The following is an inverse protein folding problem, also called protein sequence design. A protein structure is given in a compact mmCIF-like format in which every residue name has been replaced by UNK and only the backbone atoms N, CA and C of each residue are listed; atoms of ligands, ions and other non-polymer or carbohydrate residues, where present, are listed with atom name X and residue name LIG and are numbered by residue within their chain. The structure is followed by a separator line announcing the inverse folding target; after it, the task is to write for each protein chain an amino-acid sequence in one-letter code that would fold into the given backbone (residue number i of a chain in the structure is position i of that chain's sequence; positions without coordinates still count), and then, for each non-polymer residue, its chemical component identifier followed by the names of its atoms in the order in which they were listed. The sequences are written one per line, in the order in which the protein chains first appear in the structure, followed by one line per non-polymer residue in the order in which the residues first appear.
data_IF_598163191617
#
_entry.id   IF_598163191617
#
_cell.length_a   1.000
_cell.length_b   1.000
_cell.length_c   1.000
_cell.angle_alpha   90.00
_cell.angle_beta   90.00
_cell.angle_gamma   90.00
#
_symmetry.space_group_name_H-M   'P 1'
#
loop_
_entity.id
_entity.type
_entity.pdbx_description
1 polymer ?
#
# COMPACT_ATOMS: atom_id res chain seq x y z
N UNK A 1 -13.67 -3.18 6.48
CA UNK A 1 -12.37 -3.80 7.19
C UNK A 1 -12.62 -5.39 7.62
N UNK A 2 -14.37 -5.84 7.69
CA UNK A 2 -14.44 -7.36 7.51
C UNK A 2 -13.69 -7.90 6.54
N UNK A 3 -14.07 -8.01 5.11
CA UNK A 3 -13.23 -8.37 4.14
C UNK A 3 -12.04 -8.48 4.22
N UNK A 4 -11.09 -7.78 4.82
CA UNK A 4 -9.75 -7.49 5.04
C UNK A 4 -9.57 -8.48 5.91
N UNK A 5 -10.24 -8.91 7.31
CA UNK A 5 -10.17 -9.95 8.35
C UNK A 5 -10.47 -11.10 7.75
N UNK A 6 -11.66 -11.27 7.39
CA UNK A 6 -11.77 -12.89 6.18
C UNK A 6 -10.71 -12.84 5.06
N UNK A 7 -10.59 -12.31 4.61
CA UNK A 7 -9.19 -12.94 3.66
C UNK A 7 -7.90 -13.03 4.44
N UNK A 8 -7.47 -12.51 5.48
CA UNK A 8 -6.32 -13.02 6.01
C UNK A 8 -6.81 -14.09 6.92
N UNK A 9 -7.71 -14.15 7.91
CA UNK A 9 -7.77 -14.84 8.49
C UNK A 9 -8.08 -16.76 7.14
N UNK A 10 -8.49 -16.40 6.23
CA UNK A 10 -8.46 -17.60 5.42
C UNK A 10 -7.03 -18.06 4.80
N UNK A 11 -6.39 -17.13 4.48
CA UNK A 11 -4.85 -17.15 4.27
C UNK A 11 -4.03 -17.74 4.95
N UNK A 12 -4.28 -17.37 6.65
CA UNK A 12 -3.54 -17.82 7.59
C UNK A 12 -4.19 -19.17 8.01
N UNK A 13 -5.29 -19.81 7.80
CA UNK A 13 -5.98 -21.43 8.09
C UNK A 13 -5.21 -21.71 6.69
N UNK A 14 -4.85 -21.03 5.74
CA UNK A 14 -4.01 -22.53 4.35
C UNK A 14 -2.52 -22.45 4.29
N UNK A 15 -2.00 -21.86 5.84
CA UNK A 15 -0.80 -21.77 6.34
C UNK A 15 0.15 -20.87 5.45
N UNK A 16 -0.12 -19.41 4.99
CA UNK A 16 0.39 -18.36 4.58
C UNK A 16 1.37 -17.63 5.73
N UNK A 17 2.38 -17.43 4.90
CA UNK A 17 3.10 -16.48 6.23
C UNK A 17 2.85 -14.70 6.01
N UNK A 18 2.66 -14.57 4.71
CA UNK A 18 2.20 -13.44 3.80
C UNK A 18 1.33 -13.23 3.06
N UNK A 19 0.19 -12.01 3.46
CA UNK A 19 -0.44 -11.81 2.39
C UNK A 19 -0.55 -10.82 2.00
N UNK A 20 -1.03 -10.38 0.71
CA UNK A 20 -0.75 -8.94 -0.23
C UNK A 20 -2.35 -8.94 -0.72
N UNK A 21 -2.67 -7.69 -0.62
CA UNK A 21 -3.95 -6.98 -0.47
C UNK A 21 -4.02 -6.00 -2.28
N UNK A 22 -5.07 -5.90 -3.37
CA UNK A 22 -4.97 -4.91 -4.01
C UNK A 22 -4.44 -3.56 -3.65
N UNK A 23 -3.87 -2.80 -4.84
CA UNK A 23 -3.99 -1.47 -4.82
C UNK A 23 -5.20 -0.43 -4.62
N UNK A 24 -5.56 0.62 -3.41
CA UNK A 24 -6.75 1.18 -2.71
C UNK A 24 -7.78 0.34 -2.27
N UNK A 25 -7.51 -1.15 -1.77
CA UNK A 25 -8.45 -1.67 -1.28
C UNK A 25 -9.07 -1.62 0.21
N UNK A 26 -8.47 -0.47 0.64
CA UNK A 26 -8.98 0.28 1.78
C UNK A 26 -9.05 1.58 1.39
N UNK A 27 -10.13 2.29 1.22
CA UNK A 27 -10.84 4.15 0.62
C UNK A 27 -11.13 3.92 -0.67
N UNK A 28 -10.72 2.36 -1.35
CA UNK A 28 -11.19 2.15 -2.66
C UNK A 28 -10.57 2.92 -3.59
N UNK A 29 -10.42 1.69 -5.15
CA UNK A 29 -10.13 2.78 -6.46
C UNK A 29 -11.34 3.80 -7.19
N UNK A 30 -11.18 5.26 -7.17
CA UNK A 30 -12.50 5.65 -7.82
C UNK A 30 -12.78 5.49 -9.19
N UNK A 31 -12.26 4.02 -9.65
CA UNK A 31 -12.94 4.07 -11.12
C UNK A 31 -14.25 4.47 -11.50
N UNK A 32 -14.11 5.21 -12.42
CA UNK A 32 -15.23 5.70 -13.56
C UNK A 32 -15.10 7.08 -13.16
N UNK A 33 -14.94 7.77 -11.85
CA UNK A 33 -14.83 9.06 -11.38
C UNK A 33 -13.78 9.49 -12.00
N UNK A 34 -14.23 11.24 -12.83
CA UNK A 34 -13.56 12.10 -13.39
C UNK A 34 -13.54 13.20 -12.25
N UNK A 35 -14.08 13.51 -11.61
CA UNK A 35 -14.38 14.67 -10.58
C UNK A 35 -14.37 16.15 -11.25
N UNK A 36 -15.57 15.82 -12.45
CA UNK A 36 -15.86 17.01 -12.71
C UNK A 36 -14.21 17.79 -13.78
N UNK A 37 -13.48 16.71 -13.61
CA UNK A 37 -11.49 17.49 -14.38
C UNK A 37 -11.99 17.98 -15.45
N UNK A 38 -12.48 19.51 -16.33
CA UNK A 38 -12.45 19.81 -17.20
C UNK A 38 -11.62 21.12 -16.90
N UNK A 39 -11.34 21.38 -18.09
CA UNK A 39 -10.35 22.44 -18.37
C UNK A 39 -11.37 23.68 -17.86
N UNK A 40 -11.15 24.74 -16.86
CA UNK A 40 -11.28 25.60 -16.56
C UNK A 40 -12.89 25.59 -16.03
N UNK A 41 -13.72 24.74 -15.52
CA UNK A 41 -14.78 24.17 -15.18
C UNK A 41 -14.59 23.70 -13.65
N UNK A 42 -15.66 23.78 -12.54
CA UNK A 42 -15.69 23.07 -10.99
C UNK A 42 -16.82 23.05 -11.38
N UNK A 43 -17.53 22.25 -10.83
CA UNK A 43 -18.82 22.26 -9.83
C UNK A 43 -19.11 22.07 -9.08
N UNK A 44 -20.26 22.71 -8.32
CA UNK A 44 -20.36 22.02 -6.93
C UNK A 44 -20.50 20.45 -7.00
N UNK A 45 -21.10 19.92 -7.82
CA UNK A 45 -21.27 18.45 -8.10
C UNK A 45 -19.94 17.69 -7.76
N UNK A 46 -18.61 18.01 -8.23
CA UNK A 46 -17.51 17.54 -8.52
C UNK A 46 -16.82 17.66 -7.30
N UNK A 47 -16.88 18.90 -6.82
CA UNK A 47 -16.36 19.14 -5.25
C UNK A 47 -17.14 18.01 -4.22
N UNK A 48 -18.19 17.64 -3.93
CA UNK A 48 -18.95 17.32 -3.45
C UNK A 48 -18.65 15.62 -3.92
N UNK A 49 -18.46 14.92 -4.54
CA UNK A 49 -17.63 14.14 -5.41
C UNK A 49 -16.07 13.68 -4.57
N UNK A 50 -15.29 14.89 -4.53
CA UNK A 50 -14.06 14.66 -4.33
C UNK A 50 -14.13 14.70 -2.58
N UNK A 51 -15.31 15.26 -2.36
CA UNK A 51 -15.38 15.07 -0.61
C UNK A 51 -15.80 13.98 0.37
N UNK A 52 -16.59 13.30 -1.00
CA UNK A 52 -16.97 11.94 -0.28
C UNK A 52 -15.77 10.95 -0.23
N UNK A 53 -15.17 10.77 -1.27
CA UNK A 53 -13.98 10.43 -1.47
C UNK A 53 -13.10 10.47 -0.67
N UNK A 54 -12.47 11.87 0.07
CA UNK A 54 -11.81 12.34 1.19
C UNK A 54 -12.30 11.63 2.20
N UNK A 55 -13.51 11.42 2.70
CA UNK A 55 -14.26 11.36 3.65
C UNK A 55 -13.69 9.68 4.07
N UNK A 56 -13.78 8.63 3.26
CA UNK A 56 -13.83 7.84 2.79
C UNK A 56 -11.65 7.07 3.19
N UNK A 57 -10.90 8.16 2.94
CA UNK A 57 -9.64 7.37 3.22
C UNK A 57 -9.25 7.49 4.56
N UNK A 58 -8.38 6.93 4.87
CA UNK A 58 -8.00 6.91 6.16
C UNK A 58 -6.71 7.92 6.25
N UNK A 59 -6.78 7.91 8.42
CA UNK A 59 -5.35 8.71 8.74
C UNK A 59 -4.55 7.34 8.61
N UNK A 60 -3.18 7.81 8.77
CA UNK A 60 -1.95 6.98 8.91
C UNK A 60 -1.11 7.33 9.94
N UNK A 61 -0.50 7.62 10.78
CA UNK A 61 -1.33 6.54 11.97
C UNK A 61 -2.44 6.58 12.07
N UNK A 62 -3.27 5.63 12.55
CA UNK A 62 -4.97 6.03 12.69
C UNK A 62 -5.87 4.86 13.21
N UNK A 63 -7.22 4.85 13.28
CA UNK A 63 -8.12 3.97 14.21
C UNK A 63 -8.14 2.45 12.92
N UNK A 64 -7.85 2.93 12.05
CA UNK A 64 -7.54 2.30 10.46
C UNK A 64 -6.46 1.27 10.44
N UNK A 65 -5.58 1.84 10.77
CA UNK A 65 -4.17 0.69 10.93
C UNK A 65 -4.34 0.36 11.96
N UNK A 66 -4.90 0.86 13.05
CA UNK A 66 -4.87 -0.06 14.08
C UNK A 66 -6.01 -1.80 13.87
N UNK A 67 -6.92 -1.25 12.84
CA UNK A 67 -7.58 -2.69 12.59
C UNK A 67 -6.95 -3.01 11.71
N UNK A 68 -6.07 -2.78 10.87
CA UNK A 68 -4.95 -3.42 10.26
C UNK A 68 -4.22 -4.40 11.20
N UNK A 69 -3.65 -3.98 11.98
CA UNK A 69 -2.38 -4.66 13.07
C UNK A 69 -3.25 -5.37 13.43
N UNK A 70 -4.54 -5.82 14.30
CA UNK A 70 -5.29 -5.96 15.07
C UNK A 70 -5.34 -7.29 13.90
N UNK A 71 -5.74 -7.31 12.57
CA UNK A 71 -5.79 -8.24 11.58
C UNK A 71 -4.79 -9.17 11.31
N UNK A 72 -3.33 -8.26 11.68
CA UNK A 72 -2.12 -9.14 11.14
C UNK A 72 -1.92 -9.61 12.35
N UNK A 73 -2.08 -9.39 13.63
CA UNK A 73 -2.08 -10.44 15.22
C UNK A 73 -2.68 -11.52 14.92
N UNK A 74 -4.32 -11.58 14.91
CA UNK A 74 -4.95 -12.33 14.50
C UNK A 74 -4.37 -13.83 14.03
N UNK A 75 -3.76 -13.16 12.41
CA UNK A 75 -3.63 -14.30 11.62
C UNK A 75 -1.93 -14.47 12.10
N UNK A 76 -1.46 -14.10 12.69
CA UNK A 76 0.07 -14.04 12.98
C UNK A 76 0.55 -13.70 11.60
N UNK A 77 0.32 -13.20 10.28
CA UNK A 77 0.65 -12.62 9.26
C UNK A 77 1.63 -11.07 8.88
N UNK A 78 2.30 -11.55 7.95
CA UNK A 78 2.70 -10.49 7.33
C UNK A 78 1.78 -9.77 6.36
N UNK A 79 1.73 -8.23 6.53
CA UNK A 79 0.40 -8.39 5.52
C UNK A 79 0.85 -6.57 5.07
N UNK A 80 0.72 -6.91 3.41
CA UNK A 80 0.63 -5.90 2.94
C UNK A 80 -0.41 -5.40 2.00
N UNK A 81 -1.10 -4.20 2.31
CA UNK A 81 -2.39 -3.17 2.28
C UNK A 81 -2.32 -2.13 1.69
N UNK A 82 -3.18 -2.44 0.20
CA UNK A 82 -2.89 -1.29 -0.06
C UNK A 82 -4.46 -0.07 0.37
N UNK A 83 -4.03 1.35 0.54
CA UNK A 83 -4.84 1.93 1.25
C UNK A 83 -5.10 3.38 0.31
N UNK A 84 -5.75 4.12 0.26
CA UNK A 84 -5.83 5.44 0.86
C UNK A 84 -5.92 6.18 1.77
N UNK A 85 -4.83 7.26 1.77
CA UNK A 85 -4.06 7.91 2.99
C UNK A 85 -4.24 9.17 2.71
N UNK A 86 -4.95 9.51 3.58
CA UNK A 86 -5.10 11.47 4.05
C UNK A 86 -3.87 11.72 4.43
N UNK A 87 -3.82 12.78 4.37
CA UNK A 87 -3.39 13.95 4.76
C UNK A 87 -3.35 15.42 4.50
N UNK A 88 -3.99 15.89 5.96
CA UNK A 88 -4.85 17.25 5.58
C UNK A 88 -5.71 16.97 4.48
N UNK A 89 -5.81 17.87 3.43
CA UNK A 89 -6.53 18.05 2.41
C UNK A 89 -5.98 17.10 0.88
N UNK A 90 -4.73 16.39 0.96
CA UNK A 90 -4.19 15.46 0.45
C UNK A 90 -4.28 14.11 0.40
N UNK A 91 -4.99 13.40 -0.44
CA UNK A 91 -5.22 12.24 -0.62
C UNK A 91 -3.47 11.07 -1.41
N UNK A 92 -3.21 10.08 -0.69
CA UNK A 92 -2.72 9.25 -1.40
C UNK A 92 -2.41 8.11 -1.55
N UNK A 93 -2.44 6.87 -2.79
CA UNK A 93 -2.35 6.13 -2.98
C UNK A 93 -1.11 5.57 -2.13
N UNK A 94 -1.30 4.76 -1.14
CA UNK A 94 -0.43 4.37 -0.48
C UNK A 94 0.08 2.99 0.10
N UNK A 95 1.09 2.11 0.49
CA UNK A 95 1.12 0.55 0.49
C UNK A 95 1.81 0.37 2.08
N UNK A 96 1.15 -0.26 2.84
CA UNK A 96 1.44 -0.39 4.06
C UNK A 96 1.74 -1.94 4.42
N UNK A 97 3.02 -2.21 5.05
CA UNK A 97 3.55 -3.27 5.47
C UNK A 97 3.53 -3.37 7.07
N UNK A 98 2.90 -4.69 7.26
CA UNK A 98 2.70 -4.64 9.19
C UNK A 98 3.23 -6.52 9.37
N UNK A 99 4.00 -6.30 10.38
CA UNK A 99 4.27 -7.60 10.48
C UNK A 99 3.21 -8.48 11.61
N UNK A 100 3.54 -9.66 12.13
CA UNK A 100 2.43 -10.28 12.48
C UNK A 100 2.40 -10.23 14.29
N UNK A 101 3.35 -9.39 14.45
CA UNK A 101 3.21 -8.46 15.81
C UNK A 101 1.92 -7.23 15.86
N UNK A 102 1.57 -6.97 14.78
CA UNK A 102 0.86 -5.69 14.26
C UNK A 102 1.77 -4.59 14.22
N UNK A 103 3.12 -4.67 14.21
CA UNK A 103 3.99 -3.29 14.04
C UNK A 103 3.57 -3.59 12.67
N UNK A 104 3.60 -1.76 12.15
CA UNK A 104 3.97 -1.06 10.71
C UNK A 104 4.85 -0.64 10.77
N UNK A 105 5.74 -1.68 9.90
CA UNK A 105 6.82 -2.03 9.34
C UNK A 105 7.57 -1.30 8.13
N UNK A 106 6.42 -0.57 7.32
CA UNK A 106 6.47 0.05 5.91
C UNK A 106 5.94 1.23 5.68
N UNK A 107 5.46 2.17 5.24
CA UNK A 107 4.45 3.43 4.71
C UNK A 107 5.26 4.05 3.44
N UNK A 108 4.67 3.26 2.09
CA UNK A 108 4.80 3.68 1.13
C UNK A 108 4.17 4.64 0.64
N UNK A 109 4.04 5.67 -0.01
CA UNK A 109 3.16 6.12 -1.06
C UNK A 109 3.34 6.40 -2.38
N UNK A 110 2.65 6.45 -3.43
CA UNK A 110 3.07 5.85 -4.74
C UNK A 110 3.58 6.96 -5.34
N UNK A 111 4.80 7.26 -5.70
CA UNK A 111 6.12 8.46 -6.08
C UNK A 111 5.39 9.47 -7.29
N UNK A 112 4.52 8.12 -8.26
CA UNK A 112 3.85 9.39 -9.20
C UNK A 112 2.61 8.49 -9.61
N UNK A 113 1.56 9.22 -9.45
CA UNK A 113 -0.21 8.98 -9.82
C UNK A 113 0.08 9.13 -11.27
N UNK A 114 -0.51 8.28 -12.09
CA UNK A 114 -0.70 7.59 -13.57
C UNK A 114 -1.83 8.66 -14.33
N UNK A 115 -1.50 9.83 -15.58
CA UNK A 115 -2.34 9.56 -15.76
C UNK A 115 -3.88 10.64 -14.70
N UNK A 116 -4.79 10.36 -15.02
CA UNK A 116 -6.22 11.38 -14.09
C UNK A 116 -5.69 11.15 -12.71
N UNK A 117 -4.74 10.11 -12.55
CA UNK A 117 -5.25 9.76 -10.95
C UNK A 117 -4.06 11.33 -10.33
N UNK A 118 -3.23 11.76 -10.63
CA UNK A 118 -2.89 13.36 -10.59
C UNK A 118 -3.59 14.23 -10.54
N UNK A 119 -5.03 14.31 -10.56
CA UNK A 119 -5.96 14.92 -10.20
C UNK A 119 -5.99 14.73 -9.02
N UNK A 120 -6.45 13.49 -8.01
CA UNK A 120 -6.98 13.36 -7.27
C UNK A 120 -5.85 12.45 -6.12
N UNK A 121 -4.98 12.15 -6.67
CA UNK A 121 -3.85 11.93 -5.87
C UNK A 121 -2.35 12.53 -5.77
N UNK A 122 -1.91 12.92 -4.30
CA UNK A 122 -0.21 13.65 -3.78
C UNK A 122 0.72 12.58 -4.67
N UNK A 123 1.78 13.57 -4.97
CA UNK A 123 3.11 12.72 -5.11
C UNK A 123 3.65 12.08 -4.04
N UNK A 124 3.89 10.74 -4.00
CA UNK A 124 5.12 9.89 -2.85
C UNK A 124 6.55 11.12 -3.30
N UNK A 125 7.40 10.20 -2.39
CA UNK A 125 9.09 10.82 -2.57
C UNK A 125 9.97 10.03 -2.11
N UNK A 126 11.25 10.04 -2.57
CA UNK A 126 12.04 9.19 -2.02
C UNK A 126 12.33 8.73 -0.65
N UNK A 127 12.17 9.30 0.51
CA UNK A 127 12.01 9.34 1.51
C UNK A 127 11.27 8.22 2.40
N UNK A 128 9.96 7.70 1.73
CA UNK A 128 9.05 6.79 1.32
C UNK A 128 9.55 4.96 1.11
N UNK A 129 10.60 5.54 0.20
CA UNK A 129 11.07 3.93 -0.75
C UNK A 129 11.79 3.18 0.48
N UNK A 130 11.20 3.02 1.38
CA UNK A 130 11.23 2.07 2.42
C UNK A 130 11.22 -0.01 2.06
N UNK A 131 12.27 -0.93 2.77
CA UNK A 131 11.78 -1.80 2.65
C UNK A 131 11.72 -2.75 3.70
N UNK A 132 10.82 -2.85 4.21
CA UNK A 132 10.16 -3.87 5.47
C UNK A 132 11.25 -5.00 5.59
N UNK A 133 11.99 -5.25 6.77
CA UNK A 133 12.94 -6.76 7.11
C UNK A 133 12.41 -7.35 8.26
N UNK A 134 11.88 -9.08 7.13
CA UNK A 134 11.69 -9.56 7.98
C UNK A 134 12.15 -10.98 7.98
N UNK A 135 11.81 -11.73 8.54
CA UNK A 135 12.26 -13.17 8.71
C UNK A 135 11.90 -13.61 7.38
N UNK A 136 10.70 -13.72 6.88
CA UNK A 136 10.85 -13.80 5.06
C UNK A 136 11.26 -12.90 4.25
N UNK A 137 12.68 -12.40 4.85
CA UNK A 137 13.47 -11.66 3.53
C UNK A 137 13.04 -10.10 3.76
N UNK A 138 13.48 -9.17 2.47
CA UNK A 138 13.26 -8.11 2.22
C UNK A 138 12.04 -7.85 1.59
N UNK A 139 10.90 -7.21 2.00
CA UNK A 139 9.73 -6.52 1.31
C UNK A 139 9.54 -5.09 1.51
N UNK A 140 10.05 -5.31 -0.45
CA UNK A 140 9.59 -3.76 -0.90
C UNK A 140 8.22 -3.73 -1.92
N UNK A 141 7.68 -2.53 -2.09
CA UNK A 141 6.36 -2.45 -2.35
C UNK A 141 6.47 -1.26 -3.59
N UNK A 142 6.51 -1.77 -4.87
CA UNK A 142 6.03 -0.32 -6.12
C UNK A 142 4.76 -0.87 -6.30
N UNK A 143 3.91 0.36 -6.68
CA UNK A 143 2.71 0.62 -7.16
C UNK A 143 2.62 0.44 -8.82
N UNK A 144 1.63 -0.21 -9.10
CA UNK A 144 0.98 -0.44 -10.68
C UNK A 144 2.19 0.44 -11.93
N UNK A 145 2.00 1.32 -12.14
CA UNK A 145 3.08 1.29 -13.19
C UNK A 145 4.32 1.95 -12.68
N UNK A 146 4.48 2.12 -11.50
CA UNK A 146 5.94 2.28 -10.77
C UNK A 146 6.92 1.59 -11.19
N UNK A 147 6.43 -0.24 -11.77
CA UNK A 147 7.01 -1.26 -12.41
C UNK A 147 7.72 -0.79 -13.58
N UNK A 148 7.33 0.41 -14.00
CA UNK A 148 8.04 0.44 -15.51
C UNK A 148 9.16 1.49 -15.08
N UNK A 149 9.57 2.26 -13.84
CA UNK A 149 10.13 2.69 -13.84
C UNK A 149 11.48 2.16 -13.35
N UNK A 150 12.78 2.18 -14.35
CA UNK A 150 13.97 1.06 -13.88
C UNK A 150 14.47 1.70 -12.78
N UNK A 151 14.78 3.22 -12.38
CA UNK A 151 15.59 3.56 -11.22
C UNK A 151 14.87 3.28 -9.94
N UNK A 152 13.72 3.40 -9.99
CA UNK A 152 13.03 3.26 -8.18
C UNK A 152 13.11 1.68 -8.40
N UNK A 153 12.91 0.55 -9.63
CA UNK A 153 12.89 -0.85 -9.13
C UNK A 153 14.73 -1.30 -8.75
N UNK A 154 15.73 -0.39 -9.05
CA UNK A 154 17.13 -0.48 -8.90
C UNK A 154 17.25 0.04 -7.47
N UNK A 155 16.57 1.15 -7.06
CA UNK A 155 16.85 1.62 -5.17
C UNK A 155 15.91 0.87 -4.50
N UNK A 156 15.14 0.07 -4.76
CA UNK A 156 14.00 -0.51 -4.12
C UNK A 156 15.35 -2.10 -3.84
N UNK A 157 15.65 -2.77 -4.92
CA UNK A 157 16.97 -3.28 -5.18
C UNK A 157 18.16 -3.38 -3.61
N UNK A 158 18.79 -1.99 -4.31
CA UNK A 158 19.42 -1.75 -3.57
C UNK A 158 19.67 -1.86 -2.14
N UNK A 159 18.11 -1.02 -1.62
CA UNK A 159 17.61 -1.08 -0.11
C UNK A 159 17.45 -2.86 0.13
N UNK A 160 17.41 -3.84 -0.55
CA UNK A 160 17.18 -4.61 -0.43
C UNK A 160 18.89 -6.26 -0.19
N UNK A 161 19.30 -5.31 -0.65
CA UNK A 161 20.94 -6.15 -1.11
C UNK A 161 21.72 -5.57 -0.07
N UNK A 162 21.80 -4.45 0.92
CA UNK A 162 21.88 -3.84 1.63
C UNK A 162 22.33 -4.86 3.20
N UNK A 163 23.37 -5.62 3.24
CA UNK A 163 23.56 -6.65 4.51
C UNK A 163 23.58 -5.85 5.76
N UNK A 164 22.75 -6.58 6.50
CA UNK A 164 22.78 -5.62 7.64
C UNK A 164 24.46 -5.94 8.18
N UNK A 165 25.37 -5.30 9.29
CA UNK A 165 26.44 -5.57 9.33
C UNK A 165 26.98 -7.26 9.60
N UNK A 166 26.28 -7.93 9.75
CA UNK A 166 26.29 -9.51 10.33
C UNK A 166 26.26 -10.25 9.32
N UNK A 167 25.86 -9.71 7.70
CA UNK A 167 26.19 -11.10 6.48
C UNK A 167 25.73 -12.31 6.94
N UNK A 168 24.23 -12.27 6.98
CA UNK A 168 23.15 -13.62 6.63
C UNK A 168 22.68 -12.99 5.38
N UNK A 169 22.64 -13.65 4.14
CA UNK A 169 21.88 -14.02 3.26
C UNK A 169 20.94 -14.84 3.27
N UNK A 170 19.55 -14.52 3.63
CA UNK A 170 18.22 -15.31 3.39
C UNK A 170 18.01 -14.82 2.24
N UNK A 171 18.55 -15.85 0.93
CA UNK A 171 17.64 -16.61 0.11
C UNK A 171 16.96 -17.70 0.14
N UNK A 172 15.49 -17.55 -0.15
CA UNK A 172 14.81 -18.90 -0.69
C UNK A 172 13.43 -18.50 0.28
N UNK A 173 12.33 -17.36 -0.60
CA UNK A 173 11.02 -17.80 -0.55
C UNK A 173 10.24 -18.19 -2.17
N UNK A 174 9.79 -19.37 -2.03
CA UNK A 174 9.13 -20.08 -3.29
C UNK A 174 7.69 -19.22 -3.62
N UNK A 175 7.67 -18.32 -4.21
CA UNK A 175 6.01 -17.49 -4.90
C UNK A 175 5.91 -18.61 -6.22
N UNK A 176 5.15 -19.35 -5.95
CA UNK A 176 3.90 -19.68 -6.52
C UNK A 176 2.65 -19.71 -6.84
N UNK A 177 2.32 -18.68 -7.62
CA UNK A 177 0.91 -18.65 -8.69
C UNK A 177 0.72 -17.41 -9.76
N UNK A 178 1.05 -17.99 -10.78
CA UNK A 178 0.45 -17.03 -12.54
C UNK A 178 -0.30 -16.06 -11.81
N UNK A 179 -0.09 -15.26 -12.85
CA UNK A 179 -1.43 -14.41 -12.91
C UNK A 179 -1.90 -14.82 -14.27
N UNK A 180 -3.54 -14.75 -13.89
CA UNK A 180 -4.00 -15.11 -15.12
C UNK A 180 -5.25 -13.73 -14.95
#
# INVERSE_FOLDING_TARGET
MDKLADLASDAAARGADLAVFPEAFVGGYPKGLDFGATVGSRTSASRDDFLRYHASAIDVPGPATEAIAAVARAGKLHLVVGVIERSGGTLYCSALTFGPDGALLARRRKLMPTASERLVWGFGDGSTLDVASTPLGRIGTAICWENYMPLLRTALRDRSSYEDADGTMALRGRTSMPIS
#
